data_IF_048388516367
#
_entry.id   IF_048388516367
#
_cell.length_a   1.000
_cell.length_b   1.000
_cell.length_c   1.000
_cell.angle_alpha   90.00
_cell.angle_beta   90.00
_cell.angle_gamma   90.00
#
_symmetry.space_group_name_H-M   'P 1'
#
loop_
_entity.id
_entity.type
_entity.pdbx_description
1 polymer ?
#
# COMPACT_ATOMS: atom_id res chain seq x y z
N UNK A 1 -5.52 10.35 -23.29
CA UNK A 1 -5.18 8.64 -23.58
C UNK A 1 -4.20 8.38 -22.53
N UNK A 2 -3.19 9.59 -22.11
CA UNK A 2 -2.69 9.45 -21.02
C UNK A 2 -2.96 8.42 -19.69
N UNK A 3 -3.90 9.75 -19.29
CA UNK A 3 -4.67 9.24 -17.84
C UNK A 3 -5.43 8.01 -17.94
N UNK A 4 -6.14 7.34 -19.09
CA UNK A 4 -6.28 6.19 -19.43
C UNK A 4 -5.69 4.82 -19.55
N UNK A 5 -4.48 5.26 -19.77
CA UNK A 5 -3.57 3.73 -19.55
C UNK A 5 -3.31 3.91 -18.29
N UNK A 6 -2.77 5.17 -17.69
CA UNK A 6 -2.67 5.03 -15.91
C UNK A 6 -3.75 4.22 -14.82
N UNK A 7 -4.58 4.78 -15.46
CA UNK A 7 -6.23 4.43 -14.52
C UNK A 7 -5.83 2.65 -14.83
N UNK A 8 -5.46 2.16 -16.19
CA UNK A 8 -5.93 1.19 -16.68
C UNK A 8 -4.58 -0.19 -15.98
N UNK A 9 -3.35 0.21 -16.02
CA UNK A 9 -2.21 -0.07 -15.21
C UNK A 9 -2.55 -0.08 -13.78
N UNK A 10 -3.23 0.67 -13.13
CA UNK A 10 -3.51 0.95 -11.74
C UNK A 10 -4.57 -0.26 -11.31
N UNK A 11 -5.42 0.00 -11.67
CA UNK A 11 -6.57 -0.95 -12.05
C UNK A 11 -6.23 -2.57 -12.21
N UNK A 12 -5.43 -2.73 -13.05
CA UNK A 12 -4.71 -4.27 -12.99
C UNK A 12 -4.09 -4.59 -11.94
N UNK A 13 -2.96 -3.70 -11.31
CA UNK A 13 -2.54 -4.11 -10.19
C UNK A 13 -3.68 -4.12 -8.91
N UNK A 14 -3.97 -3.32 -8.52
CA UNK A 14 -5.05 -3.23 -7.04
C UNK A 14 -6.50 -3.77 -7.71
N UNK A 15 -6.74 -4.55 -8.26
CA UNK A 15 -7.80 -5.71 -8.17
C UNK A 15 -7.69 -6.76 -7.98
N UNK A 16 -6.78 -7.60 -8.44
CA UNK A 16 -6.02 -9.02 -8.16
C UNK A 16 -5.86 -8.51 -6.29
N UNK A 17 -4.55 -7.53 -6.12
CA UNK A 17 -4.58 -7.21 -4.55
C UNK A 17 -5.33 -7.19 -3.68
N UNK A 18 -7.03 -6.62 -3.92
CA UNK A 18 -7.65 -6.20 -3.72
C UNK A 18 -8.76 -7.42 -3.03
N UNK A 19 -8.59 -8.15 -3.78
CA UNK A 19 -9.51 -9.81 -4.03
C UNK A 19 -8.61 -10.55 -2.61
N UNK A 20 -7.20 -10.51 -2.70
CA UNK A 20 -6.23 -10.98 -1.66
C UNK A 20 -6.32 -10.49 -0.17
N UNK A 21 -6.60 -9.26 -0.24
CA UNK A 21 -6.86 -7.84 0.80
C UNK A 21 -8.06 -8.53 1.35
N UNK A 22 -9.12 -8.72 0.78
CA UNK A 22 -10.71 -8.84 1.09
C UNK A 22 -10.61 -10.30 2.07
N UNK A 23 -9.99 -11.40 1.05
CA UNK A 23 -9.94 -12.74 1.60
C UNK A 23 -9.21 -12.95 2.69
N UNK A 24 -8.02 -11.90 2.99
CA UNK A 24 -7.73 -12.26 4.61
C UNK A 24 -7.95 -11.24 5.49
N UNK A 25 -9.30 -10.65 4.98
CA UNK A 25 -10.31 -9.82 6.51
C UNK A 25 -9.00 -8.57 6.35
N UNK A 26 -8.42 -7.92 5.54
CA UNK A 26 -7.93 -7.05 5.97
C UNK A 26 -8.50 -5.77 4.63
N UNK A 27 -9.67 -5.75 5.27
CA UNK A 27 -10.30 -4.30 4.11
C UNK A 27 -9.99 -3.22 4.37
N UNK A 28 -9.39 -2.60 5.45
CA UNK A 28 -8.51 -1.11 5.95
C UNK A 28 -7.76 -1.14 5.75
N UNK A 29 -6.98 -2.34 4.83
CA UNK A 29 -5.56 -2.17 4.68
C UNK A 29 -5.23 -0.87 3.64
N UNK A 30 -6.13 -0.83 2.46
CA UNK A 30 -6.12 0.41 1.63
C UNK A 30 -6.56 1.57 2.05
N UNK A 31 -7.29 1.76 3.04
CA UNK A 31 -7.29 3.07 4.02
C UNK A 31 -6.43 3.47 4.43
N UNK A 32 -6.00 2.72 5.53
CA UNK A 32 -4.71 2.78 6.47
C UNK A 32 -3.57 3.12 6.08
N UNK A 33 -3.40 2.60 4.42
CA UNK A 33 -1.92 3.18 3.71
C UNK A 33 -1.80 4.35 3.40
N UNK A 34 -3.49 4.62 2.83
CA UNK A 34 -3.83 5.79 2.09
C UNK A 34 -3.41 6.78 3.01
N UNK A 35 -3.78 7.11 4.47
CA UNK A 35 -3.59 7.81 5.59
C UNK A 35 -2.18 7.94 5.49
N UNK A 36 -1.80 6.56 5.55
CA UNK A 36 0.18 6.21 5.74
C UNK A 36 0.70 7.23 4.64
N UNK A 37 0.24 7.28 3.84
CA UNK A 37 1.09 8.33 2.86
C UNK A 37 0.87 9.45 2.61
N UNK A 38 -0.19 9.97 3.03
CA UNK A 38 -0.18 11.48 3.51
C UNK A 38 1.21 11.77 4.62
N UNK A 39 1.06 11.37 5.75
CA UNK A 39 2.31 11.30 6.45
C UNK A 39 3.43 11.13 5.92
N UNK A 40 3.73 10.42 4.48
CA UNK A 40 4.78 10.13 3.77
C UNK A 40 5.17 11.58 2.83
N UNK A 41 4.21 12.03 2.72
CA UNK A 41 4.03 13.33 1.59
C UNK A 41 4.52 14.20 2.66
N UNK A 42 3.97 14.35 3.96
CA UNK A 42 4.40 15.61 5.05
C UNK A 42 5.88 15.52 5.04
N UNK A 43 6.41 14.43 5.63
CA UNK A 43 7.65 14.02 5.74
C UNK A 43 8.36 14.13 4.43
N UNK A 44 8.54 14.08 3.11
CA UNK A 44 8.84 14.03 2.16
C UNK A 44 9.24 15.51 1.84
N UNK A 45 8.41 16.54 2.04
CA UNK A 45 8.45 18.17 2.16
C UNK A 45 8.98 18.75 2.87
N UNK A 46 8.89 18.14 4.39
CA UNK A 46 9.70 18.47 5.56
C UNK A 46 11.33 18.47 4.96
N UNK A 47 11.54 17.39 4.61
CA UNK A 47 12.94 16.68 4.12
C UNK A 47 13.16 17.48 3.24
N UNK A 48 12.51 17.74 2.45
CA UNK A 48 12.92 18.23 0.60
C UNK A 48 13.19 17.33 -0.14
N UNK A 49 12.89 15.87 0.06
CA UNK A 49 12.75 15.06 -0.68
C UNK A 49 11.69 14.64 -1.98
N UNK A 50 11.39 13.69 -2.28
CA UNK A 50 10.77 13.52 -3.53
C UNK A 50 9.57 12.73 -3.17
N UNK A 51 8.50 13.30 -3.33
CA UNK A 51 7.07 12.92 -2.67
C UNK A 51 6.81 11.87 -3.13
N UNK A 52 7.28 11.19 -4.13
CA UNK A 52 7.06 9.68 -4.31
C UNK A 52 8.01 8.68 -3.25
N UNK A 53 8.97 9.17 -3.02
CA UNK A 53 10.15 8.41 -1.74
C UNK A 53 9.18 8.29 -1.32
N UNK A 54 8.80 9.52 -0.47
CA UNK A 54 8.72 9.58 1.06
C UNK A 54 7.18 8.88 1.30
N UNK A 55 6.20 9.28 0.01
CA UNK A 55 5.04 8.47 0.27
C UNK A 55 5.11 6.78 0.24
N UNK A 56 5.84 6.20 -0.54
CA UNK A 56 6.38 4.65 -0.65
C UNK A 56 7.12 4.56 0.64
N UNK A 57 8.01 4.99 1.13
CA UNK A 57 8.45 4.59 1.81
C UNK A 57 7.82 4.75 3.76
N UNK A 58 6.95 5.90 3.96
CA UNK A 58 6.09 5.46 5.21
C UNK A 58 4.99 4.52 4.98
N UNK A 59 4.57 4.12 3.59
CA UNK A 59 3.53 3.34 3.02
C UNK A 59 4.04 1.61 3.39
N UNK A 60 5.61 1.48 3.09
CA UNK A 60 6.39 0.29 3.36
C UNK A 60 6.42 0.06 4.71
N UNK A 61 6.73 1.34 5.50
CA UNK A 61 6.89 0.59 6.48
C UNK A 61 5.58 0.35 7.55
N UNK A 62 4.44 1.33 7.14
CA UNK A 62 3.06 0.89 7.55
C UNK A 62 2.78 -0.91 7.05
N UNK A 63 3.03 -1.27 5.94
CA UNK A 63 2.80 -2.47 5.56
C UNK A 63 3.76 -3.21 6.62
N UNK A 64 5.08 -2.80 6.49
CA UNK A 64 5.51 -3.94 7.60
C UNK A 64 5.29 -3.76 8.93
N UNK A 65 4.75 -3.13 9.69
CA UNK A 65 4.37 -2.72 11.15
C UNK A 65 3.29 -3.31 11.20
N UNK A 66 2.18 -3.45 10.06
CA UNK A 66 0.94 -4.38 9.90
C UNK A 66 1.54 -5.44 10.54
N UNK A 67 2.36 -6.29 8.86
CA UNK A 67 2.82 -7.67 8.70
C UNK A 67 3.30 -8.26 10.30
N UNK A 68 4.09 -7.13 10.86
CA UNK A 68 4.55 -7.64 12.36
C UNK A 68 3.94 -7.72 13.63
N UNK A 69 2.75 -6.51 13.76
CA UNK A 69 2.07 -7.40 14.50
C UNK A 69 0.39 -7.88 14.04
N UNK A 70 0.54 -8.49 12.66
CA UNK A 70 -0.07 -9.16 12.66
C UNK A 70 -0.16 -10.95 12.94
N UNK A 71 -0.90 -11.67 13.85
CA UNK A 71 -1.06 -12.95 14.18
C UNK A 71 -0.80 -12.93 15.67
N UNK A 72 -0.59 -11.71 16.63
CA UNK A 72 -0.42 -11.45 18.19
C UNK A 72 -1.61 -11.58 18.58
N UNK A 73 -2.87 -12.20 18.13
CA UNK A 73 -4.19 -11.86 18.68
C UNK A 73 -4.66 -10.60 18.64
N UNK A 74 -4.60 -9.67 18.39
CA UNK A 74 -5.24 -8.56 18.00
C UNK A 74 -6.26 -8.28 16.56
N UNK A 75 -7.44 -7.39 16.97
CA UNK A 75 -8.08 -7.22 15.51
C UNK A 75 -7.56 -6.93 14.83
N UNK A 76 -7.10 -7.25 13.40
CA UNK A 76 -6.64 -6.84 12.21
C UNK A 76 -6.97 -5.55 12.14
N UNK A 77 -8.65 -5.26 11.76
CA UNK A 77 -9.11 -3.71 11.48
C UNK A 77 -9.02 -2.66 12.44
N UNK A 78 -8.82 -3.51 13.78
CA UNK A 78 -8.57 -2.12 14.92
C UNK A 78 -7.24 -1.70 14.92
N UNK A 79 -6.68 -2.67 14.57
CA UNK A 79 -4.50 -2.47 14.72
C UNK A 79 -4.66 -1.08 12.92
N UNK A 80 -5.20 -1.41 11.93
CA UNK A 80 -5.25 -1.20 10.91
C UNK A 80 -6.33 0.45 10.80
N UNK A 81 -7.11 0.64 11.84
CA UNK A 81 -7.69 1.48 12.28
C UNK A 81 -6.94 2.71 12.89
N UNK A 82 -6.56 2.53 14.10
CA UNK A 82 -5.26 2.35 14.65
C UNK A 82 -4.28 3.32 14.51
N UNK A 83 -3.68 2.58 13.33
CA UNK A 83 -2.28 3.12 12.83
C UNK A 83 -2.78 4.24 11.60
N UNK A 84 -4.11 3.96 11.08
CA UNK A 84 -4.47 5.13 9.74
C UNK A 84 -4.41 6.47 10.71
N UNK A 85 -5.23 6.59 11.74
CA UNK A 85 -5.24 7.79 12.43
C UNK A 85 -4.24 8.46 13.13
N UNK A 86 -3.28 7.21 13.43
CA UNK A 86 -2.22 7.69 14.25
C UNK A 86 -1.33 8.54 13.12
N UNK A 87 -1.34 7.74 12.00
CA UNK A 87 -0.31 7.78 11.09
C UNK A 87 -1.00 9.58 10.38
N UNK A 88 -2.17 9.42 10.17
CA UNK A 88 -2.81 11.29 10.10
C UNK A 88 -2.63 12.11 10.95
N UNK A 89 -2.87 11.98 12.11
CA UNK A 89 -2.50 12.85 13.10
C UNK A 89 -1.00 13.29 12.78
N UNK A 90 -0.21 12.30 13.07
CA UNK A 90 1.23 12.38 12.89
C UNK A 90 1.58 13.28 11.52
N UNK A 91 0.65 13.11 10.60
CA UNK A 91 1.40 14.04 9.43
C UNK A 91 0.81 15.52 9.34
N UNK A 92 -0.79 15.43 9.74
CA UNK A 92 -0.88 16.51 10.04
C UNK A 92 0.00 17.91 10.97
N UNK A 93 0.62 16.93 11.77
CA UNK A 93 1.73 17.75 12.69
C UNK A 93 2.42 17.76 12.06
N UNK A 94 3.30 17.92 11.52
CA UNK A 94 4.27 17.41 10.40
C UNK A 94 4.25 18.73 9.58
N UNK A 95 2.85 18.60 8.89
CA UNK A 95 1.91 19.47 7.81
C UNK A 95 2.10 21.29 8.79
N UNK A 96 1.75 21.22 9.95
CA UNK A 96 1.34 22.77 10.88
C UNK A 96 3.01 23.22 11.25
N UNK A 97 4.07 22.35 10.77
CA UNK A 97 5.94 23.12 10.66
C UNK A 97 6.13 23.57 9.82
N UNK A 98 5.28 23.18 8.76
CA UNK A 98 5.65 23.84 7.51
C UNK A 98 4.90 24.80 6.94
N UNK A 99 5.48 26.37 6.87
CA UNK A 99 4.87 27.72 6.98
C UNK A 99 4.84 27.57 5.19
N UNK A 100 4.37 28.59 4.70
CA UNK A 100 4.49 28.63 3.67
C UNK A 100 3.81 27.40 2.30
N UNK A 101 3.44 26.29 2.62
CA UNK A 101 3.09 25.46 1.91
C UNK A 101 1.41 25.81 2.16
N UNK A 102 0.39 25.91 1.42
CA UNK A 102 -0.62 25.42 0.98
C UNK A 102 -0.96 23.63 0.44
N UNK A 103 -0.81 22.53 0.97
CA UNK A 103 -0.72 21.58 1.16
C UNK A 103 -2.88 20.81 0.40
N UNK A 104 -2.91 20.95 -0.42
CA UNK A 104 -4.44 20.44 -0.71
C UNK A 104 -4.20 18.84 -0.69
N UNK A 105 -4.35 18.39 0.45
CA UNK A 105 -4.65 17.45 0.87
C UNK A 105 -5.40 15.97 0.29
N UNK A 106 -6.43 17.19 -0.44
CA UNK A 106 -7.28 16.22 -1.07
C UNK A 106 -7.03 16.01 -2.47
N UNK A 107 -6.19 16.99 -3.22
CA UNK A 107 -5.63 16.36 -4.70
C UNK A 107 -4.56 15.40 -4.17
N UNK A 108 -3.74 15.18 -3.35
CA UNK A 108 -3.07 14.21 -2.87
C UNK A 108 -3.97 12.74 -2.51
N UNK A 109 -4.70 12.92 -2.14
CA UNK A 109 -5.70 11.63 -1.22
C UNK A 109 -6.21 11.24 -2.57
N UNK A 110 -6.73 11.92 -3.31
CA UNK A 110 -7.86 11.44 -4.19
C UNK A 110 -7.22 11.05 -5.50
N UNK A 111 -6.04 12.08 -6.09
CA UNK A 111 -5.06 12.17 -6.95
C UNK A 111 -5.32 13.01 -8.25
N UNK A 112 -4.41 13.46 -9.22
CA UNK A 112 -4.62 14.04 -10.20
C UNK A 112 -4.25 13.34 -11.47
N UNK A 113 -5.16 12.11 -11.99
CA UNK A 113 -5.03 11.67 -13.21
C UNK A 113 -4.83 12.27 -14.53
N UNK A 114 -5.05 13.49 -14.66
CA UNK A 114 -4.15 14.16 -15.49
C UNK A 114 -2.51 14.90 -15.52
N UNK A 115 -2.35 14.55 -14.22
CA UNK A 115 -1.03 15.15 -14.18
C UNK A 115 -0.39 14.26 -13.93
N UNK A 116 -0.42 13.27 -14.56
CA UNK A 116 0.76 12.07 -15.03
C UNK A 116 1.83 12.49 -16.26
N UNK A 117 2.58 12.83 -15.57
CA UNK A 117 3.70 12.19 -16.93
C UNK A 117 4.20 11.14 -17.97
N UNK A 118 4.51 11.27 -18.98
CA UNK A 118 5.29 10.06 -19.18
C UNK A 118 6.11 8.98 -18.67
N UNK A 119 7.09 9.45 -17.81
CA UNK A 119 7.84 8.64 -16.56
C UNK A 119 6.88 8.20 -16.03
N UNK A 120 5.96 8.91 -15.28
CA UNK A 120 5.24 7.73 -14.41
C UNK A 120 4.70 7.14 -15.12
N UNK A 121 4.16 7.28 -15.95
CA UNK A 121 3.02 6.17 -16.74
C UNK A 121 4.18 5.20 -17.12
N UNK A 122 5.77 4.99 -17.35
CA UNK A 122 6.59 4.13 -17.33
C UNK A 122 6.73 3.28 -15.64
N UNK A 123 6.64 3.84 -14.61
CA UNK A 123 6.47 3.55 -13.84
C UNK A 123 5.34 2.85 -13.01
N UNK A 124 4.39 3.18 -13.50
CA UNK A 124 3.00 2.47 -12.77
C UNK A 124 2.57 1.23 -14.21
N UNK A 125 3.11 1.18 -15.04
CA UNK A 125 3.01 0.15 -15.86
C UNK A 125 4.33 -0.89 -15.53
N UNK A 126 5.35 -0.98 -15.14
CA UNK A 126 6.74 -1.18 -14.85
C UNK A 126 6.09 -1.90 -13.48
N UNK A 127 6.32 -1.39 -12.24
CA UNK A 127 5.14 -1.71 -10.97
C UNK A 127 4.03 -2.50 -11.36
N UNK A 128 2.90 -2.23 -11.89
CA UNK A 128 1.46 -3.36 -12.32
C UNK A 128 2.58 -4.47 -12.67
N UNK A 129 3.31 -4.58 -14.05
CA UNK A 129 4.18 -5.54 -14.47
C UNK A 129 4.28 -6.20 -13.34
N UNK A 130 5.26 -5.59 -12.69
CA UNK A 130 5.82 -6.48 -11.31
C UNK A 130 4.94 -7.35 -10.69
N UNK A 131 3.76 -6.35 -9.71
CA UNK A 131 2.82 -7.18 -9.09
C UNK A 131 1.80 -8.29 -9.36
N UNK A 132 1.69 -8.04 -10.79
CA UNK A 132 0.88 -9.18 -11.29
C UNK A 132 1.75 -10.47 -11.63
N UNK A 133 2.74 -10.02 -12.22
CA UNK A 133 3.86 -10.82 -12.26
C UNK A 133 4.43 -12.10 -10.97
N UNK A 134 4.41 -10.73 -10.01
CA UNK A 134 4.59 -11.72 -8.59
C UNK A 134 3.43 -12.26 -7.92
N UNK A 135 2.00 -12.28 -8.32
CA UNK A 135 0.98 -12.65 -8.40
C UNK A 135 0.92 -13.77 -9.04
N UNK A 136 0.75 -13.72 -10.28
CA UNK A 136 1.22 -14.85 -10.92
C UNK A 136 2.07 -15.65 -10.81
N UNK A 137 3.53 -15.93 -10.29
CA UNK A 137 4.40 -16.55 -9.73
C UNK A 137 4.27 -17.41 -8.57
N UNK A 138 3.16 -16.68 -7.54
CA UNK A 138 3.25 -17.43 -6.33
C UNK A 138 1.70 -17.62 -6.24
N UNK A 139 0.94 -17.55 -7.52
CA UNK A 139 -0.38 -17.89 -7.46
C UNK A 139 -0.79 -19.06 -6.77
N UNK A 140 0.08 -20.54 -7.37
CA UNK A 140 -0.13 -21.67 -6.18
C UNK A 140 -0.22 -21.53 -4.46
N UNK A 141 1.15 -20.90 -4.34
CA UNK A 141 1.54 -20.35 -2.39
C UNK A 141 0.19 -19.84 -1.90
N UNK A 142 0.10 -18.37 -2.77
CA UNK A 142 -1.11 -17.50 -2.18
C UNK A 142 -2.43 -18.38 -2.01
N UNK A 143 -2.57 -19.20 -2.76
CA UNK A 143 -4.07 -19.85 -2.96
C UNK A 143 -4.28 -20.45 -1.64
N UNK A 144 -2.93 -21.58 -1.78
CA UNK A 144 -3.09 -22.64 -0.78
C UNK A 144 -2.54 -22.03 0.77
N UNK A 145 -1.94 -20.93 1.35
CA UNK A 145 -2.05 -20.34 2.54
C UNK A 145 -2.93 -19.51 2.93
N UNK A 146 -4.05 -19.19 1.63
CA UNK A 146 -5.51 -18.77 1.88
C UNK A 146 -6.48 -19.71 2.53
N UNK A 147 -6.39 -20.88 1.78
CA UNK A 147 -7.40 -22.00 1.77
C UNK A 147 -7.35 -22.80 2.75
N UNK A 148 -5.93 -23.16 3.04
CA UNK A 148 -5.69 -23.80 4.32
C UNK A 148 -3.92 -23.75 4.87
N UNK A 149 -3.62 -23.56 6.15
CA UNK A 149 -2.29 -23.48 6.62
C UNK A 149 -1.37 -24.92 6.61
N UNK A 150 -2.62 -26.10 6.67
CA UNK A 150 -1.90 -27.20 6.95
C UNK A 150 -1.85 -27.58 5.19
N UNK A 151 -2.34 -27.45 3.98
CA UNK A 151 -2.14 -27.65 3.21
C UNK A 151 -0.93 -27.36 2.57
N UNK A 152 -0.71 -25.97 2.77
CA UNK A 152 0.63 -25.10 2.39
C UNK A 152 1.90 -26.03 3.10
N UNK A 153 1.67 -26.30 4.53
CA UNK A 153 2.52 -26.95 5.35
C UNK A 153 2.96 -28.03 4.50
N UNK A 154 2.23 -29.17 4.36
CA UNK A 154 1.99 -30.39 3.67
C UNK A 154 2.59 -30.76 2.05
N UNK A 155 2.63 -29.45 1.43
CA UNK A 155 2.97 -28.80 0.04
C UNK A 155 4.72 -28.73 0.32
N UNK A 156 4.69 -28.60 1.49
CA UNK A 156 6.58 -27.36 1.52
C UNK A 156 6.38 -26.38 1.68
N UNK A 157 5.70 -25.45 1.49
CA UNK A 157 5.42 -24.43 1.45
C UNK A 157 5.80 -23.27 2.89
N UNK A 158 6.04 -22.68 2.93
CA UNK A 158 6.04 -21.99 4.13
C UNK A 158 4.98 -20.82 4.19
N UNK A 159 3.89 -20.85 5.31
CA UNK A 159 3.51 -19.97 5.52
C UNK A 159 3.33 -18.63 5.97
N UNK A 160 4.37 -18.72 6.59
CA UNK A 160 4.87 -17.16 7.12
C UNK A 160 5.80 -16.87 6.53
N UNK A 161 6.72 -16.96 5.67
CA UNK A 161 7.14 -16.25 4.12
C UNK A 161 6.28 -15.48 3.44
N UNK A 162 5.20 -16.50 2.72
CA UNK A 162 4.01 -16.53 2.29
C UNK A 162 3.48 -14.91 2.73
N UNK A 163 3.03 -15.10 3.97
CA UNK A 163 2.38 -14.06 4.47
C UNK A 163 2.91 -12.61 4.82
N UNK A 164 4.48 -12.76 4.66
CA UNK A 164 5.16 -11.51 4.60
C UNK A 164 5.10 -10.65 3.18
N UNK A 165 5.17 -11.45 2.21
CA UNK A 165 5.09 -11.23 0.92
C UNK A 165 3.68 -10.16 0.66
N UNK A 166 2.93 -10.58 0.87
CA UNK A 166 1.38 -9.58 0.59
C UNK A 166 1.30 -9.31 1.49
#
# INVERSE_FOLDING_TARGET
MRATLAGLGVALAAGPLGCFIVWRRMAYFGDATAHAAILGVALALALQISIFVGAAAVALFMALTVTVISGRGYAMDTLLGVLAHSALAFGLVAVSFLSGVRIDLMAYLFGDILAVSKTDLLVIWGGAALVVALIAYRWSALLTSTLSDELAYASGIDPKREQMIL
#
